data_IF_419424790256
#
_entry.id   IF_419424790256
#
_cell.length_a   1.000
_cell.length_b   1.000
_cell.length_c   1.000
_cell.angle_alpha   90.00
_cell.angle_beta   90.00
_cell.angle_gamma   90.00
#
_symmetry.space_group_name_H-M   'P 1'
#
loop_
_entity.id
_entity.type
_entity.pdbx_description
1 polymer ?
#
# COMPACT_ATOMS: atom_id res chain seq x y z
N UNK A 1 -38.95 44.44 -46.01
CA UNK A 1 -38.02 44.98 -45.11
C UNK A 1 -37.80 43.48 -44.55
N UNK A 2 -36.48 43.22 -44.94
CA UNK A 2 -35.02 42.78 -45.39
C UNK A 2 -34.27 43.59 -44.46
N UNK A 3 -33.33 42.56 -43.79
CA UNK A 3 -32.20 42.74 -43.04
C UNK A 3 -32.26 42.42 -41.74
N UNK A 4 -31.31 41.35 -41.04
CA UNK A 4 -30.40 40.08 -41.17
C UNK A 4 -30.36 39.39 -40.49
N UNK A 5 -30.06 38.33 -40.80
CA UNK A 5 -29.69 36.76 -40.26
C UNK A 5 -28.23 37.14 -39.29
N UNK A 6 -28.60 36.66 -38.00
CA UNK A 6 -27.38 36.64 -37.37
C UNK A 6 -26.93 35.59 -37.69
N UNK A 7 -25.82 35.81 -38.93
CA UNK A 7 -24.40 34.24 -39.13
C UNK A 7 -24.02 34.76 -37.65
N UNK A 8 -23.40 33.43 -36.68
CA UNK A 8 -23.01 33.41 -35.80
C UNK A 8 -21.66 34.09 -36.31
N UNK A 9 -20.61 34.74 -36.02
CA UNK A 9 -19.39 35.16 -36.40
C UNK A 9 -19.01 34.53 -35.47
N UNK A 10 -18.33 32.81 -36.33
CA UNK A 10 -17.61 32.13 -35.48
C UNK A 10 -16.08 33.00 -36.08
N UNK A 11 -15.79 33.49 -35.18
CA UNK A 11 -14.18 33.77 -35.21
C UNK A 11 -13.73 32.84 -36.09
N UNK A 12 -12.99 32.69 -36.91
CA UNK A 12 -12.01 31.75 -37.97
C UNK A 12 -11.33 30.97 -36.26
N UNK A 13 -11.63 29.90 -35.91
CA UNK A 13 -10.89 29.10 -35.00
C UNK A 13 -9.24 29.07 -36.06
N UNK A 14 -8.44 29.62 -34.46
CA UNK A 14 -7.30 29.56 -34.94
C UNK A 14 -6.73 28.53 -35.19
N UNK A 15 -6.23 29.19 -36.81
CA UNK A 15 -5.86 27.99 -37.52
C UNK A 15 -4.62 27.60 -37.05
N UNK A 16 -4.52 26.91 -36.26
CA UNK A 16 -2.90 26.78 -35.30
C UNK A 16 -1.73 26.25 -36.76
N UNK A 17 -0.75 27.74 -36.41
CA UNK A 17 -0.07 27.97 -37.30
C UNK A 17 0.97 26.18 -37.53
N UNK A 18 1.31 26.14 -38.92
CA UNK A 18 2.09 24.60 -39.23
C UNK A 18 3.19 24.83 -38.40
N UNK A 19 3.05 23.52 -37.73
CA UNK A 19 4.18 23.51 -36.73
C UNK A 19 5.61 23.55 -37.36
N UNK A 20 6.07 23.49 -38.50
CA UNK A 20 7.31 24.57 -39.29
C UNK A 20 7.21 25.87 -39.28
N UNK A 21 5.86 26.41 -39.19
CA UNK A 21 6.09 27.96 -38.51
C UNK A 21 6.28 28.36 -37.47
N UNK A 22 5.81 27.71 -36.74
CA UNK A 22 6.06 27.95 -35.38
C UNK A 22 7.81 27.74 -35.50
N UNK A 23 8.31 26.29 -35.54
CA UNK A 23 9.52 26.84 -34.93
C UNK A 23 10.33 26.87 -35.68
N UNK A 24 10.14 27.20 -36.91
CA UNK A 24 11.21 28.64 -37.75
C UNK A 24 10.98 29.94 -37.19
N UNK A 25 9.35 30.55 -36.95
CA UNK A 25 9.52 31.76 -36.04
C UNK A 25 10.54 31.56 -34.23
N UNK A 26 10.72 30.84 -34.08
CA UNK A 26 10.92 30.92 -32.22
C UNK A 26 12.37 30.29 -32.64
N UNK A 27 13.14 30.14 -33.48
CA UNK A 27 14.90 29.81 -34.30
C UNK A 27 14.62 28.39 -33.84
N UNK A 28 13.95 27.25 -33.82
CA UNK A 28 14.14 26.05 -33.31
C UNK A 28 14.82 24.99 -34.54
N UNK A 29 14.92 25.92 -35.47
CA UNK A 29 15.63 25.56 -37.16
C UNK A 29 16.94 25.57 -36.53
N UNK A 30 17.58 26.51 -36.04
CA UNK A 30 18.97 26.53 -35.73
C UNK A 30 19.76 25.20 -34.65
N UNK A 31 20.84 24.58 -35.58
CA UNK A 31 21.39 23.62 -35.17
C UNK A 31 22.02 24.01 -33.56
N UNK A 32 21.30 23.19 -32.36
CA UNK A 32 22.04 24.16 -31.49
C UNK A 32 23.84 23.91 -31.04
N UNK A 33 24.43 24.98 -30.68
CA UNK A 33 25.61 25.02 -30.77
C UNK A 33 26.52 23.69 -30.28
N UNK A 34 27.56 23.54 -30.27
CA UNK A 34 27.98 21.95 -29.39
C UNK A 34 28.21 22.34 -28.10
N UNK A 35 28.93 23.54 -27.91
CA UNK A 35 29.05 23.93 -26.27
C UNK A 35 27.23 24.03 -25.52
N UNK A 36 26.72 24.16 -26.43
CA UNK A 36 24.77 24.04 -25.73
C UNK A 36 24.39 22.75 -25.30
N UNK A 37 24.56 21.78 -26.69
CA UNK A 37 24.54 20.41 -26.78
C UNK A 37 24.97 19.92 -25.51
N UNK A 38 26.27 19.86 -25.35
CA UNK A 38 27.60 19.34 -24.30
C UNK A 38 26.78 19.79 -22.75
N UNK A 39 26.50 21.04 -22.89
CA UNK A 39 25.39 21.76 -21.51
C UNK A 39 24.49 20.68 -21.32
N UNK A 40 23.51 20.93 -21.99
CA UNK A 40 22.35 19.47 -22.01
C UNK A 40 22.21 18.18 -21.89
N UNK A 41 23.52 17.87 -22.47
CA UNK A 41 24.22 16.30 -22.25
C UNK A 41 24.08 15.90 -20.65
N UNK A 42 25.15 17.24 -19.75
CA UNK A 42 25.40 16.97 -19.05
C UNK A 42 24.56 17.43 -17.71
N UNK A 43 23.84 17.83 -18.06
CA UNK A 43 22.28 18.49 -17.33
C UNK A 43 21.41 16.99 -17.02
N UNK A 44 21.11 16.27 -18.49
CA UNK A 44 20.80 15.38 -18.58
C UNK A 44 21.19 14.00 -17.80
N UNK A 45 22.09 14.01 -17.92
CA UNK A 45 23.33 13.17 -17.01
C UNK A 45 22.65 13.31 -15.51
N UNK A 46 23.00 14.62 -15.04
CA UNK A 46 23.52 14.70 -13.92
C UNK A 46 21.19 14.60 -13.16
N UNK A 47 20.51 14.60 -14.18
CA UNK A 47 19.47 14.79 -13.73
C UNK A 47 18.87 12.88 -13.81
N UNK A 48 19.19 12.47 -14.41
CA UNK A 48 19.42 10.88 -14.59
C UNK A 48 19.92 10.66 -13.43
N UNK A 49 20.91 11.25 -13.14
CA UNK A 49 21.65 10.52 -11.42
C UNK A 49 21.16 10.78 -10.66
N UNK A 50 20.45 11.87 -10.31
CA UNK A 50 19.99 12.36 -9.14
C UNK A 50 18.63 11.48 -8.82
N UNK A 51 17.81 11.14 -9.95
CA UNK A 51 16.50 10.54 -9.90
C UNK A 51 17.06 9.13 -9.64
N UNK A 52 17.72 8.28 -9.79
CA UNK A 52 18.14 7.36 -9.64
C UNK A 52 18.67 7.18 -8.09
N UNK A 53 19.04 7.94 -7.61
CA UNK A 53 19.46 8.16 -6.53
C UNK A 53 18.60 8.28 -5.42
N UNK A 54 17.69 9.29 -5.78
CA UNK A 54 16.56 9.03 -5.08
C UNK A 54 15.69 8.08 -5.13
N UNK A 55 15.34 7.34 -6.27
CA UNK A 55 14.85 6.38 -6.41
C UNK A 55 15.23 4.88 -5.26
N UNK A 56 16.88 4.95 -5.04
CA UNK A 56 17.35 4.06 -4.29
C UNK A 56 16.59 4.69 -2.66
N UNK A 57 16.70 5.65 -2.84
CA UNK A 57 16.88 6.71 -0.88
C UNK A 57 15.50 6.17 -0.24
N UNK A 58 14.62 6.27 -1.75
CA UNK A 58 12.70 6.28 -1.03
C UNK A 58 13.03 4.62 -1.04
N UNK A 59 13.26 4.18 -1.97
CA UNK A 59 13.19 2.71 -1.93
C UNK A 59 13.47 1.83 0.12
N UNK A 60 14.82 2.67 0.17
CA UNK A 60 15.16 2.28 1.07
C UNK A 60 14.76 3.03 2.40
N UNK A 61 14.35 4.02 2.74
CA UNK A 61 13.54 4.81 3.23
C UNK A 61 11.75 3.83 3.52
N UNK A 62 11.05 3.28 2.24
CA UNK A 62 10.17 2.67 2.04
C UNK A 62 10.52 1.31 3.11
N UNK A 63 11.88 0.55 2.67
CA UNK A 63 12.35 -0.83 3.35
C UNK A 63 12.11 -0.62 4.92
N UNK A 64 12.94 0.45 5.51
CA UNK A 64 13.22 1.03 6.58
C UNK A 64 11.57 1.22 7.41
N UNK A 65 10.14 2.09 7.17
CA UNK A 65 9.23 2.25 7.70
C UNK A 65 8.69 0.43 7.80
N UNK A 66 9.26 0.09 6.24
CA UNK A 66 8.13 -1.42 6.62
C UNK A 66 9.29 -2.56 7.76
N UNK A 67 10.02 -2.69 8.05
CA UNK A 67 10.67 -2.87 9.43
C UNK A 67 9.89 -2.27 10.20
N UNK A 68 9.97 -0.89 10.38
CA UNK A 68 9.68 -0.70 12.03
C UNK A 68 8.57 -0.36 12.17
N UNK A 69 7.83 -0.77 11.30
CA UNK A 69 6.25 -1.17 11.63
C UNK A 69 6.08 -2.54 12.39
N UNK A 70 4.93 -2.46 13.22
CA UNK A 70 4.09 -4.02 14.10
C UNK A 70 3.67 -4.48 13.15
N UNK A 71 4.27 -4.95 12.01
CA UNK A 71 3.12 -5.85 11.55
C UNK A 71 3.51 -7.42 11.19
N UNK A 72 2.37 -7.75 10.47
CA UNK A 72 3.03 -9.29 10.15
C UNK A 72 4.13 -9.33 8.94
N UNK A 73 4.03 -8.85 8.05
CA UNK A 73 5.39 -8.53 7.32
C UNK A 73 7.21 -8.40 8.28
N UNK A 74 6.94 -7.75 9.98
CA UNK A 74 8.04 -7.91 9.97
C UNK A 74 8.46 -8.79 10.78
N UNK A 75 8.01 -9.88 10.67
CA UNK A 75 8.48 -11.45 10.83
C UNK A 75 8.16 -12.57 10.42
N UNK A 76 7.73 -12.58 8.79
CA UNK A 76 7.94 -13.25 7.47
C UNK A 76 9.42 -14.03 7.10
N UNK A 77 8.82 -15.23 7.21
CA UNK A 77 9.94 -16.54 7.42
C UNK A 77 10.75 -16.63 8.23
N UNK A 78 10.57 -15.97 9.37
CA UNK A 78 10.86 -16.35 10.86
C UNK A 78 10.75 -16.66 11.92
N UNK A 79 10.32 -17.49 12.02
CA UNK A 79 10.25 -18.64 12.83
C UNK A 79 10.33 -18.67 14.34
N UNK A 80 11.33 -17.69 14.79
CA UNK A 80 12.29 -17.24 16.15
C UNK A 80 11.19 -15.89 16.04
N UNK A 81 11.18 -15.05 15.63
CA UNK A 81 10.63 -13.76 15.43
C UNK A 81 9.63 -13.83 15.67
N UNK A 82 8.84 -14.63 14.49
CA UNK A 82 6.85 -15.20 14.65
C UNK A 82 6.56 -15.58 16.31
N UNK A 83 7.77 -16.19 16.59
CA UNK A 83 7.24 -16.97 17.94
C UNK A 83 7.56 -16.20 18.95
N UNK A 84 8.29 -15.17 19.16
CA UNK A 84 8.30 -13.74 20.31
C UNK A 84 7.43 -13.23 20.49
N UNK A 85 6.94 -13.16 19.42
CA UNK A 85 5.32 -11.78 18.94
C UNK A 85 4.50 -12.14 19.19
N UNK A 86 3.65 -13.54 18.52
CA UNK A 86 2.78 -14.58 18.52
C UNK A 86 2.44 -15.84 19.36
N UNK A 87 4.03 -16.34 19.53
CA UNK A 87 3.48 -17.26 20.27
C UNK A 87 3.87 -19.06 19.17
N UNK A 88 3.66 -18.49 18.10
CA UNK A 88 3.45 -19.58 16.75
C UNK A 88 4.87 -19.53 15.90
N UNK A 89 4.85 -20.63 15.32
CA UNK A 89 6.25 -20.62 13.95
C UNK A 89 5.56 -20.06 13.38
N UNK A 90 6.15 -19.42 12.06
CA UNK A 90 5.63 -18.48 10.62
C UNK A 90 4.81 -19.62 10.16
N UNK A 91 5.10 -20.86 10.22
CA UNK A 91 4.30 -21.66 8.90
C UNK A 91 2.99 -21.86 9.96
N UNK A 92 2.43 -22.01 10.73
CA UNK A 92 1.74 -22.04 11.99
C UNK A 92 1.21 -20.75 11.82
N UNK A 93 1.22 -19.85 12.12
CA UNK A 93 0.84 -18.62 12.04
C UNK A 93 -0.14 -18.46 10.61
N UNK A 94 0.81 -18.59 9.43
CA UNK A 94 0.44 -18.72 8.21
C UNK A 94 -0.85 -19.82 8.28
N UNK A 95 -0.92 -20.77 8.43
CA UNK A 95 -1.82 -22.17 8.10
C UNK A 95 -3.52 -22.02 9.07
N UNK A 96 -2.87 -20.65 10.42
CA UNK A 96 -4.06 -20.76 11.46
C UNK A 96 -5.04 -19.70 10.35
N UNK A 97 -4.37 -18.35 10.23
CA UNK A 97 -4.37 -17.62 9.33
C UNK A 97 -5.55 -17.99 8.06
N UNK A 98 -4.60 -18.78 7.19
CA UNK A 98 -5.38 -19.20 6.56
C UNK A 98 -6.61 -19.84 6.81
N UNK A 99 -6.53 -20.42 7.30
CA UNK A 99 -8.06 -20.93 8.05
C UNK A 99 -8.90 -20.26 8.50
N UNK A 100 -8.64 -19.11 9.63
CA UNK A 100 -9.48 -18.33 10.26
C UNK A 100 -9.90 -17.29 9.03
N UNK A 101 -9.82 -16.77 8.11
CA UNK A 101 -9.47 -15.52 7.38
C UNK A 101 -10.79 -16.35 6.96
N UNK A 102 -11.14 -16.85 6.38
CA UNK A 102 -12.14 -17.36 5.10
C UNK A 102 -13.45 -17.43 5.79
N UNK A 103 -13.22 -17.30 7.14
CA UNK A 103 -14.69 -16.89 8.12
C UNK A 103 -15.10 -15.54 8.36
N UNK A 104 -14.36 -14.53 7.75
CA UNK A 104 -14.92 -13.47 7.84
C UNK A 104 -14.97 -12.55 6.56
N UNK A 105 -16.11 -12.17 6.88
CA UNK A 105 -16.13 -11.21 5.45
C UNK A 105 -15.37 -10.14 5.07
N UNK A 106 -15.11 -9.68 4.06
CA UNK A 106 -14.45 -8.55 3.52
C UNK A 106 -15.68 -7.43 4.12
N UNK A 107 -14.88 -6.40 4.29
CA UNK A 107 -15.43 -4.87 4.77
C UNK A 107 -14.10 -3.97 4.54
N UNK A 108 -14.83 -2.72 4.49
CA UNK A 108 -13.71 -1.61 4.23
C UNK A 108 -12.62 -1.12 5.17
N UNK A 109 -12.43 -1.80 6.46
CA UNK A 109 -11.47 -2.24 7.21
C UNK A 109 -10.56 -3.55 6.95
N UNK A 110 -11.38 -4.04 6.06
CA UNK A 110 -10.15 -5.06 5.63
C UNK A 110 -9.05 -4.66 4.52
N UNK A 111 -10.26 -3.52 3.94
CA UNK A 111 -9.04 -3.06 2.76
C UNK A 111 -7.83 -2.04 3.20
N UNK A 112 -8.08 -1.36 4.78
CA UNK A 112 -6.72 -0.61 4.84
C UNK A 112 -5.98 -1.47 6.09
N UNK A 113 -6.66 -2.67 6.21
CA UNK A 113 -5.66 -3.51 7.70
C UNK A 113 -6.00 -4.65 7.25
N UNK A 114 -5.01 -5.60 6.88
CA UNK A 114 -5.00 -6.84 6.60
C UNK A 114 -5.44 -7.70 7.43
N UNK A 115 -6.43 -8.97 6.72
CA UNK A 115 -6.49 -10.16 7.65
C UNK A 115 -5.41 -10.64 8.34
N UNK A 116 -4.17 -10.63 7.90
CA UNK A 116 -3.34 -11.32 8.22
C UNK A 116 -2.44 -10.21 9.55
N UNK A 117 -2.83 -9.11 9.27
CA UNK A 117 -2.16 -7.78 10.47
C UNK A 117 -3.27 -7.89 11.63
N UNK A 118 -4.09 -7.98 11.30
CA UNK A 118 -5.50 -8.16 12.64
C UNK A 118 -5.08 -9.29 13.24
N UNK A 119 -5.07 -10.13 13.02
CA UNK A 119 -4.74 -11.77 13.53
C UNK A 119 -3.36 -11.50 14.31
N UNK A 120 -2.37 -11.17 13.35
CA UNK A 120 -1.22 -10.70 14.05
C UNK A 120 -1.16 -9.84 15.38
N UNK A 121 -1.71 -8.40 15.11
CA UNK A 121 -1.80 -7.43 16.11
C UNK A 121 -3.10 -8.64 17.24
N UNK A 122 -3.88 -9.27 17.13
CA UNK A 122 -3.92 -9.52 18.13
C UNK A 122 -3.96 -10.93 18.39
N UNK A 123 -2.89 -11.55 18.55
CA UNK A 123 -1.77 -12.45 18.75
C UNK A 123 -0.65 -11.76 19.70
N UNK A 124 -0.54 -10.55 19.05
CA UNK A 124 0.54 -9.66 19.61
C UNK A 124 0.13 -8.89 20.75
N UNK A 125 -1.22 -8.34 20.77
CA UNK A 125 -1.87 -8.21 21.69
C UNK A 125 -1.50 -9.19 23.46
N UNK A 126 -2.21 -10.19 22.82
CA UNK A 126 -2.56 -11.48 23.81
C UNK A 126 -1.25 -12.00 24.38
N UNK A 127 -0.32 -11.76 24.02
CA UNK A 127 1.09 -12.50 24.28
C UNK A 127 2.16 -11.61 25.00
N UNK A 128 2.08 -10.16 24.88
CA UNK A 128 2.72 -9.15 25.37
C UNK A 128 2.47 -8.34 25.68
N UNK A 129 0.79 -8.18 25.93
CA UNK A 129 0.13 -7.25 26.49
C UNK A 129 0.09 -5.94 26.18
N UNK A 130 0.35 -5.65 25.21
CA UNK A 130 0.72 -4.28 24.58
C UNK A 130 -0.69 -3.37 25.03
N UNK A 131 -0.88 -2.20 25.06
CA UNK A 131 -2.23 -1.50 25.43
C UNK A 131 -2.76 -0.82 24.21
N UNK A 132 -4.06 -0.96 24.04
CA UNK A 132 -4.38 -0.70 22.71
C UNK A 132 -4.42 0.61 21.64
N UNK A 133 -4.18 1.50 23.01
CA UNK A 133 -4.15 2.86 22.54
C UNK A 133 -2.49 3.09 22.00
N UNK A 134 -1.63 2.21 22.36
CA UNK A 134 -0.18 2.36 21.65
C UNK A 134 -0.23 1.47 19.92
N UNK A 135 -1.26 0.46 19.91
CA UNK A 135 -1.65 -0.08 18.44
C UNK A 135 -2.10 0.99 17.98
N UNK A 136 -3.21 1.36 18.44
CA UNK A 136 -4.17 2.15 17.21
C UNK A 136 -2.75 3.92 17.21
N UNK A 137 -2.16 3.99 17.50
CA UNK A 137 -1.32 5.30 17.38
C UNK A 137 -0.29 4.66 16.81
N UNK A 138 0.06 3.82 16.70
CA UNK A 138 1.70 3.30 15.59
C UNK A 138 0.36 3.10 14.35
N UNK A 139 -0.42 2.66 14.47
CA UNK A 139 -1.56 1.89 13.30
C UNK A 139 -2.21 3.21 12.33
N UNK A 140 -1.69 4.54 13.05
CA UNK A 140 -3.07 5.37 12.40
C UNK A 140 -4.25 4.97 12.25
N UNK A 141 -4.57 4.46 13.15
CA UNK A 141 -6.49 3.54 13.11
C UNK A 141 -6.78 3.75 14.25
N UNK A 142 -8.04 4.27 14.38
CA UNK A 142 -9.21 4.83 15.80
C UNK A 142 -9.23 3.47 16.88
N UNK A 143 -8.70 3.61 18.41
CA UNK A 143 -8.64 2.87 19.12
C UNK A 143 -10.12 2.12 18.98
N UNK A 144 -11.39 2.57 18.83
CA UNK A 144 -12.24 1.81 18.40
C UNK A 144 -13.06 0.77 17.46
N UNK A 145 -11.84 0.90 16.75
CA UNK A 145 -11.66 -0.21 15.36
C UNK A 145 -10.44 -1.19 15.78
N UNK A 146 -9.68 -0.78 16.31
CA UNK A 146 -8.57 -1.79 17.02
C UNK A 146 -9.28 -2.48 17.91
N UNK A 147 -10.06 -1.88 18.97
CA UNK A 147 -10.97 -2.90 19.51
C UNK A 147 -11.85 -3.67 18.97
N UNK A 148 -12.84 -3.38 17.69
CA UNK A 148 -13.63 -4.22 17.41
C UNK A 148 -12.79 -5.51 16.38
N UNK A 149 -11.60 -4.96 16.23
CA UNK A 149 -10.90 -5.93 15.56
C UNK A 149 -10.17 -7.00 16.67
N UNK A 150 -9.62 -6.76 17.66
CA UNK A 150 -9.58 -7.61 18.24
C UNK A 150 -10.43 -8.58 18.79
N UNK A 151 -11.75 -8.16 19.62
CA UNK A 151 -12.61 -8.83 19.91
C UNK A 151 -13.66 -9.93 18.68
N UNK A 152 -13.69 -9.63 17.56
CA UNK A 152 -13.98 -10.13 16.47
C UNK A 152 -12.99 -11.55 16.23
N UNK A 153 -11.89 -10.99 16.47
CA UNK A 153 -10.79 -12.30 16.24
C UNK A 153 -10.53 -12.99 17.69
N UNK A 154 -10.92 -12.98 18.11
CA UNK A 154 -10.80 -13.72 19.58
C UNK A 154 -12.42 -14.31 19.38
N UNK A 155 -13.92 -14.09 19.24
CA UNK A 155 -14.76 -14.61 19.30
C UNK A 155 -14.89 -15.88 18.32
N UNK A 156 -14.15 -14.80 17.28
CA UNK A 156 -13.85 -16.15 15.69
C UNK A 156 -12.75 -17.68 16.29
N UNK A 157 -11.55 -17.08 16.88
CA UNK A 157 -11.13 -17.60 17.30
C UNK A 157 -11.58 -19.06 18.35
N UNK A 158 -12.19 -18.51 18.76
CA UNK A 158 -13.21 -19.22 20.10
C UNK A 158 -14.02 -20.16 19.16
N UNK A 159 -14.80 -19.48 18.71
CA UNK A 159 -15.54 -20.68 17.57
C UNK A 159 -14.96 -21.82 17.03
N UNK A 160 -13.91 -20.87 16.22
CA UNK A 160 -13.40 -22.20 15.22
C UNK A 160 -12.56 -23.14 15.45
N UNK A 161 -11.90 -22.73 16.35
CA UNK A 161 -10.82 -23.42 17.19
C UNK A 161 -11.24 -24.62 18.03
N UNK A 162 -12.27 -24.17 19.08
CA UNK A 162 -13.09 -24.60 20.10
C UNK A 162 -13.80 -26.09 19.07
N UNK A 163 -14.27 -25.77 18.40
CA UNK A 163 -15.24 -26.83 17.54
C UNK A 163 -13.91 -28.05 16.62
N UNK A 164 -13.18 -27.01 16.34
CA UNK A 164 -11.93 -28.46 15.45
C UNK A 164 -11.72 -29.31 16.37
N UNK A 165 -11.35 -28.77 18.04
CA UNK A 165 -11.40 -30.06 18.95
C UNK A 165 -12.39 -30.98 19.60
N UNK A 166 -13.27 -29.90 19.56
CA UNK A 166 -14.75 -30.77 20.09
C UNK A 166 -15.51 -31.79 18.73
N UNK A 167 -14.74 -31.41 17.68
CA UNK A 167 -15.18 -32.49 16.18
C UNK A 167 -14.52 -34.02 16.27
N UNK A 168 -13.36 -33.85 17.27
CA UNK A 168 -12.10 -34.45 17.09
C UNK A 168 -13.34 -35.88 18.18
N UNK A 169 -13.53 -35.31 19.23
CA UNK A 169 -14.15 -36.38 20.23
C UNK A 169 -15.16 -37.08 19.84
N UNK A 170 -16.29 -36.69 19.07
CA UNK A 170 -17.18 -37.52 17.92
C UNK A 170 -17.24 -38.92 17.36
N UNK A 171 -15.70 -38.75 16.74
CA UNK A 171 -15.09 -40.02 15.75
C UNK A 171 -14.50 -40.95 16.28
N UNK A 172 -13.76 -40.76 17.59
CA UNK A 172 -13.84 -42.22 18.32
C UNK A 172 -14.25 -42.70 19.32
N UNK A 173 -15.89 -42.46 19.68
CA UNK A 173 -17.06 -43.14 19.85
C UNK A 173 -17.60 -44.05 19.15
N UNK A 174 -16.94 -44.75 17.59
CA UNK A 174 -18.37 -45.77 17.24
C UNK A 174 -17.24 -46.63 17.10
#
# INVERSE_FOLDING_TARGET
MLFPGNEENIQPMYIAEPISTYINRHGFNKPTEQPEREMFFKEISNLSDEKDNILIENQSLHDQLVKSQLNSACVENNDQKCKYFTGLSWTVFMSVNTYLSQFLTRTPLTDTFSLRDQMFTTLIKLRLDIPFEFIAHHRGIALSTINNIFWRWINLMYAKLTSLFTGQTEKHRK
#
